data_IF_120339090886
#
_entry.id   IF_120339090886
#
_cell.length_a   1.000
_cell.length_b   1.000
_cell.length_c   1.000
_cell.angle_alpha   90.00
_cell.angle_beta   90.00
_cell.angle_gamma   90.00
#
_symmetry.space_group_name_H-M   'P 1'
#
loop_
_entity.id
_entity.type
_entity.pdbx_description
1 polymer ?
#
# COMPACT_ATOMS: atom_id res chain seq x y z
N UNK A 1 33.07 -10.95 -20.50
CA UNK A 1 32.61 -12.54 -20.12
C UNK A 1 31.42 -12.12 -19.93
N UNK A 2 30.54 -13.35 -20.47
CA UNK A 2 29.05 -13.57 -20.31
C UNK A 2 28.65 -13.25 -18.79
N UNK A 3 27.83 -12.52 -18.58
CA UNK A 3 27.12 -12.42 -17.42
C UNK A 3 25.91 -13.39 -17.12
N UNK A 4 25.03 -13.41 -16.08
CA UNK A 4 23.85 -14.01 -15.77
C UNK A 4 22.81 -14.02 -17.03
N UNK A 5 22.64 -15.13 -17.35
CA UNK A 5 21.42 -15.22 -18.58
C UNK A 5 20.23 -14.56 -18.79
N UNK A 6 19.71 -15.48 -17.16
CA UNK A 6 18.54 -14.89 -16.61
C UNK A 6 18.63 -14.73 -15.11
N UNK A 7 17.83 -13.27 -14.97
CA UNK A 7 17.67 -13.40 -13.31
C UNK A 7 15.85 -12.98 -13.90
N UNK A 8 15.30 -13.33 -12.45
CA UNK A 8 13.73 -13.33 -12.52
C UNK A 8 13.51 -13.13 -10.60
N UNK A 9 12.14 -12.25 -10.39
CA UNK A 9 11.48 -12.24 -9.16
C UNK A 9 11.19 -13.15 -8.73
N UNK A 10 11.37 -13.82 -7.77
CA UNK A 10 10.67 -14.62 -6.82
C UNK A 10 9.24 -14.53 -6.21
N UNK A 11 10.04 -13.39 -5.05
CA UNK A 11 8.65 -12.70 -4.21
C UNK A 11 9.12 -11.17 -4.27
N UNK A 12 8.15 -10.57 -4.16
CA UNK A 12 7.66 -9.05 -3.52
C UNK A 12 7.30 -8.94 -2.25
N UNK A 13 7.84 -8.28 -1.24
CA UNK A 13 7.23 -7.32 -0.36
C UNK A 13 7.79 -6.02 -0.10
N UNK A 14 7.29 -5.30 1.16
CA UNK A 14 6.95 -3.93 1.27
C UNK A 14 8.33 -3.08 1.20
N UNK A 15 9.38 -4.28 1.59
CA UNK A 15 11.29 -3.45 2.02
C UNK A 15 12.11 -4.77 1.23
N UNK A 16 11.70 -5.61 0.62
CA UNK A 16 12.27 -6.83 0.29
C UNK A 16 12.17 -6.91 -1.15
N UNK A 17 12.43 -7.32 -2.48
CA UNK A 17 12.42 -8.34 -3.08
C UNK A 17 13.62 -9.38 -3.05
N UNK A 18 12.48 -10.74 -3.87
CA UNK A 18 13.37 -11.74 -3.13
C UNK A 18 13.99 -12.19 -5.26
N UNK A 19 14.78 -12.45 -5.45
CA UNK A 19 15.36 -12.68 -6.59
C UNK A 19 16.29 -14.46 -6.70
N UNK A 20 16.42 -14.69 -8.02
CA UNK A 20 17.14 -15.61 -8.46
C UNK A 20 18.15 -15.20 -9.98
N UNK A 21 18.82 -16.29 -10.30
CA UNK A 21 19.96 -15.84 -11.20
C UNK A 21 20.21 -17.24 -12.34
N UNK A 22 20.76 -17.11 -12.86
CA UNK A 22 21.78 -18.07 -13.30
C UNK A 22 22.80 -18.06 -13.70
N UNK A 23 23.93 -19.33 -12.87
CA UNK A 23 25.77 -18.79 -12.64
C UNK A 23 25.80 -18.75 -13.51
N UNK A 24 27.22 -17.67 -13.62
CA UNK A 24 28.34 -17.52 -15.01
C UNK A 24 29.18 -18.73 -14.85
N UNK A 25 29.12 -19.17 -16.43
CA UNK A 25 29.96 -20.32 -16.58
C UNK A 25 31.27 -20.32 -16.14
N UNK A 26 31.94 -19.93 -15.24
CA UNK A 26 33.56 -19.83 -15.10
C UNK A 26 33.85 -20.00 -13.73
N UNK A 27 34.70 -20.88 -13.57
CA UNK A 27 35.41 -21.25 -12.58
C UNK A 27 36.32 -19.65 -11.61
N UNK A 28 36.13 -18.56 -12.41
CA UNK A 28 36.82 -17.50 -12.07
C UNK A 28 36.22 -16.12 -11.35
N UNK A 29 34.45 -17.05 -11.08
CA UNK A 29 33.60 -16.27 -10.55
C UNK A 29 34.14 -15.93 -8.75
N UNK A 30 34.11 -14.78 -8.40
CA UNK A 30 34.65 -14.15 -6.63
C UNK A 30 33.69 -14.33 -6.38
N UNK A 31 32.68 -13.37 -6.76
CA UNK A 31 31.47 -13.30 -5.70
C UNK A 31 30.23 -12.95 -7.23
N UNK A 32 29.04 -12.33 -6.93
CA UNK A 32 28.31 -11.40 -7.55
C UNK A 32 27.86 -10.37 -6.68
N UNK A 33 27.39 -9.22 -7.45
CA UNK A 33 27.03 -8.16 -7.38
C UNK A 33 25.59 -7.53 -7.54
N UNK A 34 24.46 -7.37 -6.61
CA UNK A 34 23.26 -6.95 -6.99
C UNK A 34 23.34 -5.89 -6.94
N UNK A 35 22.57 -4.95 -7.67
CA UNK A 35 22.43 -3.50 -7.75
C UNK A 35 20.88 -2.98 -8.11
N UNK A 36 20.39 -2.34 -6.94
CA UNK A 36 18.59 -2.19 -6.99
C UNK A 36 18.97 -0.47 -7.12
N UNK A 37 18.22 0.12 -8.77
CA UNK A 37 18.56 1.68 -8.35
C UNK A 37 16.86 2.18 -8.44
N UNK A 38 16.02 3.07 -7.84
CA UNK A 38 15.06 3.35 -7.92
C UNK A 38 14.68 4.14 -8.75
N UNK A 39 13.41 4.04 -9.69
CA UNK A 39 13.52 4.61 -10.66
C UNK A 39 12.36 5.15 -10.71
N UNK A 40 11.23 4.91 -9.81
CA UNK A 40 9.92 5.49 -9.51
C UNK A 40 9.21 4.91 -8.35
N UNK A 41 8.90 5.95 -7.78
CA UNK A 41 8.09 6.07 -6.10
C UNK A 41 7.47 6.93 -6.05
N UNK A 42 6.27 7.11 -4.62
CA UNK A 42 5.24 7.76 -4.39
C UNK A 42 5.70 9.14 -3.19
N UNK A 43 6.96 8.59 -3.01
CA UNK A 43 7.52 9.57 -1.92
C UNK A 43 7.89 11.30 -2.27
N UNK A 44 8.71 11.80 -1.97
CA UNK A 44 9.09 13.30 -2.39
C UNK A 44 10.59 13.12 -2.92
N UNK A 45 11.52 12.08 -2.43
CA UNK A 45 12.13 12.01 -3.04
C UNK A 45 12.83 9.73 -3.64
N UNK A 46 13.40 10.04 -4.72
CA UNK A 46 13.22 8.17 -5.16
C UNK A 46 14.42 7.87 -4.21
N UNK A 47 15.35 7.80 -3.66
CA UNK A 47 16.25 7.61 -2.31
C UNK A 47 18.05 7.37 -3.36
N UNK A 48 18.91 6.99 -2.74
CA UNK A 48 20.20 6.21 -3.75
C UNK A 48 19.55 4.69 -4.04
N UNK A 49 20.80 4.06 -4.96
CA UNK A 49 20.86 2.81 -5.26
C UNK A 49 21.51 2.02 -3.67
N UNK A 50 20.81 0.88 -4.06
CA UNK A 50 21.38 -0.06 -3.01
C UNK A 50 22.09 -1.10 -3.71
N UNK A 51 23.26 -1.75 -3.03
CA UNK A 51 24.15 -2.38 -3.58
C UNK A 51 24.37 -3.52 -2.77
N UNK A 52 24.49 -4.97 -2.90
CA UNK A 52 25.09 -6.20 -2.39
C UNK A 52 25.70 -7.13 -3.00
N UNK A 53 26.61 -7.71 -2.10
CA UNK A 53 27.75 -8.54 -3.02
C UNK A 53 27.67 -10.09 -2.41
N UNK A 54 27.29 -11.18 -2.91
CA UNK A 54 27.17 -12.59 -2.31
C UNK A 54 28.09 -12.96 -3.18
N UNK A 55 29.15 -14.34 -2.37
CA UNK A 55 29.96 -15.09 -2.52
C UNK A 55 29.05 -16.40 -2.59
N UNK A 56 29.24 -17.12 -3.61
CA UNK A 56 28.90 -18.67 -3.98
C UNK A 56 27.15 -18.78 -4.11
N UNK A 57 26.10 -17.65 -4.83
CA UNK A 57 24.73 -17.65 -4.77
C UNK A 57 24.42 -17.42 -6.01
N UNK A 58 22.78 -18.02 -5.98
CA UNK A 58 22.01 -18.01 -7.57
C UNK A 58 21.14 -17.33 -7.46
N UNK A 59 20.69 -17.10 -5.78
CA UNK A 59 19.60 -16.59 -5.36
C UNK A 59 19.80 -15.22 -4.77
N UNK A 60 19.28 -14.20 -3.98
CA UNK A 60 19.15 -13.68 -3.02
C UNK A 60 17.89 -12.24 -2.65
N UNK A 61 18.41 -12.22 -1.32
CA UNK A 61 16.45 -11.82 -0.62
C UNK A 61 17.42 -9.86 -0.77
N UNK A 62 16.97 -8.83 -1.09
CA UNK A 62 17.52 -7.53 -1.65
C UNK A 62 17.11 -6.68 -0.14
N UNK A 63 16.92 -6.62 0.26
CA UNK A 63 16.52 -5.96 1.69
C UNK A 63 16.79 -4.49 2.52
N UNK A 64 16.12 -3.97 2.50
CA UNK A 64 16.33 -1.96 2.87
C UNK A 64 15.30 -1.43 1.33
N UNK A 65 14.81 -2.17 0.67
CA UNK A 65 14.31 -1.32 -0.17
C UNK A 65 13.04 -0.45 0.27
N UNK A 66 12.73 0.69 -0.64
CA UNK A 66 11.50 1.20 -0.21
C UNK A 66 10.08 0.61 -1.01
N UNK A 67 9.27 1.07 0.09
CA UNK A 67 7.61 0.90 -0.02
C UNK A 67 7.21 1.31 -1.62
N UNK A 68 6.65 0.70 -2.40
CA UNK A 68 5.45 1.31 -3.75
C UNK A 68 6.69 1.94 -4.38
N UNK A 69 7.80 1.08 -4.42
CA UNK A 69 9.04 1.99 -5.27
C UNK A 69 9.25 0.56 -6.57
N UNK A 70 9.04 1.35 -7.65
CA UNK A 70 10.53 0.48 -9.11
C UNK A 70 11.25 0.50 -9.13
N UNK A 71 12.07 -0.58 -9.11
CA UNK A 71 13.43 -0.84 -9.21
C UNK A 71 13.95 -1.28 -10.29
N UNK A 72 15.03 -0.75 -11.13
CA UNK A 72 15.98 -1.79 -12.11
C UNK A 72 17.09 -2.32 -11.11
N UNK A 73 16.92 -3.34 -11.37
CA UNK A 73 18.01 -4.78 -10.14
C UNK A 73 18.85 -5.03 -11.41
N UNK A 74 19.88 -5.60 -11.21
CA UNK A 74 20.75 -5.63 -11.93
C UNK A 74 21.99 -6.23 -11.19
N UNK A 75 21.83 -7.34 -11.74
CA UNK A 75 23.38 -8.26 -11.42
C UNK A 75 24.49 -8.87 -12.79
N UNK A 76 25.68 -8.55 -11.81
CA UNK A 76 27.05 -9.14 -12.59
C UNK A 76 27.70 -10.45 -11.03
N UNK A 77 28.40 -10.96 -11.88
CA UNK A 77 29.73 -11.60 -11.25
C UNK A 77 31.12 -10.75 -11.94
N UNK A 78 31.15 -10.59 -10.56
CA UNK A 78 32.66 -10.30 -10.53
C UNK A 78 33.82 -11.60 -10.91
N UNK A 79 35.12 -11.10 -11.49
CA UNK A 79 36.14 -12.50 -11.21
C UNK A 79 37.62 -12.02 -11.50
N UNK A 80 38.14 -12.74 -11.14
CA UNK A 80 39.51 -12.35 -11.44
C UNK A 80 40.08 -11.65 -12.69
N UNK A 81 39.68 -12.13 -13.53
CA UNK A 81 39.70 -11.25 -15.19
C UNK A 81 38.59 -10.04 -15.34
N UNK A 82 38.13 -9.23 -14.48
CA UNK A 82 37.13 -8.46 -14.67
C UNK A 82 35.80 -8.69 -14.68
N UNK A 83 34.76 -7.80 -14.52
CA UNK A 83 33.61 -8.16 -14.08
C UNK A 83 33.11 -8.93 -15.68
N UNK A 84 31.90 -9.61 -15.70
CA UNK A 84 30.95 -9.66 -16.85
C UNK A 84 29.90 -8.66 -17.19
N UNK A 85 29.36 -9.49 -17.98
CA UNK A 85 28.15 -8.29 -18.83
C UNK A 85 26.97 -8.49 -17.35
N UNK A 86 26.23 -7.51 -17.42
CA UNK A 86 25.10 -7.36 -16.18
C UNK A 86 23.89 -7.59 -17.14
N UNK A 87 22.87 -8.28 -16.30
CA UNK A 87 21.33 -8.76 -16.47
C UNK A 87 20.25 -7.91 -15.40
N UNK A 88 19.88 -7.64 -16.12
CA UNK A 88 18.67 -6.42 -15.52
C UNK A 88 17.43 -6.33 -15.29
N UNK A 89 16.58 -6.34 -14.20
CA UNK A 89 15.01 -6.76 -14.77
C UNK A 89 14.38 -5.30 -13.54
N UNK A 90 13.01 -5.25 -14.02
CA UNK A 90 12.41 -4.31 -13.28
C UNK A 90 11.31 -5.00 -12.06
N UNK A 91 10.93 -4.60 -11.07
CA UNK A 91 10.56 -5.43 -10.03
C UNK A 91 9.97 -4.03 -9.17
N UNK A 92 9.16 -4.09 -9.06
CA UNK A 92 7.67 -3.33 -7.82
C UNK A 92 8.06 -4.10 -6.28
N UNK A 93 8.37 -3.14 -5.33
CA UNK A 93 8.18 -3.67 -4.59
C UNK A 93 6.54 -3.52 -3.72
N UNK A 94 6.13 -4.52 -2.66
CA UNK A 94 4.57 -3.84 -2.33
C UNK A 94 4.51 -3.04 -1.49
N UNK A 95 2.95 -2.18 -1.85
CA UNK A 95 2.94 -0.86 -1.43
C UNK A 95 2.49 -0.56 0.78
N UNK A 96 3.18 0.29 0.93
CA UNK A 96 3.34 0.12 2.68
C UNK A 96 1.99 0.77 3.47
N UNK A 97 2.20 0.56 4.39
CA UNK A 97 0.67 1.19 4.67
C UNK A 97 0.58 3.23 4.62
N UNK A 98 -0.42 3.49 3.86
CA UNK A 98 -0.81 5.11 4.25
C UNK A 98 -0.69 5.91 4.88
N UNK A 99 -0.56 7.20 5.17
CA UNK A 99 -0.08 7.77 6.41
C UNK A 99 -1.80 7.70 6.51
N UNK A 100 -1.74 7.93 8.11
CA UNK A 100 -3.19 8.28 9.13
C UNK A 100 -3.94 9.48 8.49
N UNK A 101 -5.17 9.10 7.78
CA UNK A 101 -5.76 10.30 7.41
C UNK A 101 -5.77 11.59 8.56
N UNK A 102 -5.97 12.84 8.06
CA UNK A 102 -6.63 13.66 9.51
C UNK A 102 -8.37 13.04 9.72
N UNK A 103 -8.62 13.96 10.66
CA UNK A 103 -9.94 13.95 11.36
C UNK A 103 -10.86 14.05 10.27
N UNK A 104 -12.23 13.37 9.70
CA UNK A 104 -13.01 14.06 8.92
C UNK A 104 -14.06 15.10 9.53
N UNK A 105 -14.30 15.97 8.45
CA UNK A 105 -14.84 17.35 8.85
C UNK A 105 -16.43 17.37 9.10
N UNK A 106 -16.84 17.61 9.99
CA UNK A 106 -18.24 17.48 9.87
C UNK A 106 -18.77 19.00 9.77
N UNK A 107 -19.51 18.94 8.49
CA UNK A 107 -19.87 20.22 8.07
C UNK A 107 -21.49 20.83 8.33
N UNK A 108 -22.54 19.84 8.05
CA UNK A 108 -23.62 20.33 9.29
C UNK A 108 -24.47 18.37 9.32
N UNK A 109 -25.45 18.64 10.19
CA UNK A 109 -26.15 17.53 10.38
C UNK A 109 -27.57 17.66 10.41
N UNK A 110 -28.30 17.26 10.05
CA UNK A 110 -29.70 17.51 9.67
C UNK A 110 -30.50 15.88 9.87
N UNK A 111 -31.04 15.48 10.81
CA UNK A 111 -31.66 14.23 10.85
C UNK A 111 -31.03 12.77 10.91
N UNK A 112 -31.64 12.47 10.05
CA UNK A 112 -30.32 11.79 9.29
C UNK A 112 -29.35 10.95 8.95
N UNK A 113 -29.33 12.44 8.36
CA UNK A 113 -28.00 12.74 7.58
C UNK A 113 -26.89 13.84 8.04
N UNK A 114 -26.02 13.39 7.25
CA UNK A 114 -24.43 14.27 7.99
C UNK A 114 -23.70 14.41 6.80
N UNK A 115 -23.01 15.64 6.59
CA UNK A 115 -22.42 16.64 5.45
C UNK A 115 -21.05 16.17 6.07
N UNK A 116 -20.06 15.78 5.55
CA UNK A 116 -18.72 15.68 5.99
C UNK A 116 -17.90 16.05 4.33
N UNK A 117 -16.87 16.77 4.90
CA UNK A 117 -15.75 16.68 3.82
C UNK A 117 -14.81 15.62 4.33
N UNK A 118 -14.37 14.93 2.80
CA UNK A 118 -13.11 13.33 3.12
C UNK A 118 -12.23 14.13 2.96
N UNK A 119 -10.97 14.28 3.86
CA UNK A 119 -10.20 14.63 3.70
C UNK A 119 -8.90 14.04 2.63
N UNK A 120 -7.81 14.68 2.60
CA UNK A 120 -6.80 14.21 1.71
C UNK A 120 -6.08 13.63 2.25
N UNK A 121 -5.97 11.95 2.02
CA UNK A 121 -4.63 11.56 2.47
C UNK A 121 -3.61 11.38 1.67
N UNK A 122 -2.80 11.02 2.24
CA UNK A 122 -0.76 11.07 1.90
C UNK A 122 -0.39 9.68 1.99
N UNK A 123 0.80 9.65 1.49
CA UNK A 123 1.52 8.11 1.18
C UNK A 123 2.56 8.67 0.64
N UNK A 124 3.88 8.30 1.29
CA UNK A 124 5.12 7.94 0.59
C UNK A 124 5.10 6.50 0.39
N UNK A 125 4.35 5.71 0.38
CA UNK A 125 4.32 4.22 -0.02
C UNK A 125 4.08 3.60 -0.66
N UNK A 126 3.16 4.60 -1.50
CA UNK A 126 2.04 4.01 -2.62
C UNK A 126 1.05 4.75 -3.34
N UNK A 127 0.47 4.57 -3.81
CA UNK A 127 -0.40 5.86 -4.32
C UNK A 127 -1.91 5.74 -3.86
N UNK A 128 -2.32 6.80 -3.16
CA UNK A 128 -4.09 6.76 -2.84
C UNK A 128 -4.97 5.92 -3.93
N UNK A 129 -5.39 5.12 -3.92
CA UNK A 129 -6.63 4.41 -4.80
C UNK A 129 -8.05 4.65 -4.02
N UNK A 130 -8.20 4.96 -2.63
CA UNK A 130 -9.73 5.30 -2.13
C UNK A 130 -9.69 5.50 -1.04
N UNK A 131 -10.87 5.76 -0.23
CA UNK A 131 -11.46 6.22 0.99
C UNK A 131 -12.70 5.57 1.60
N UNK A 132 -12.32 4.79 2.91
CA UNK A 132 -13.49 4.35 3.61
C UNK A 132 -14.31 5.22 4.58
N UNK A 133 -15.44 5.61 4.71
CA UNK A 133 -16.12 6.36 5.58
C UNK A 133 -16.92 5.58 6.00
N UNK A 134 -16.67 5.69 7.61
CA UNK A 134 -17.13 4.62 8.67
C UNK A 134 -17.82 5.99 9.90
N UNK A 135 -19.20 5.17 9.94
CA UNK A 135 -20.31 5.83 11.04
C UNK A 135 -19.72 5.11 12.14
N UNK A 136 -19.50 5.81 13.50
CA UNK A 136 -19.40 4.97 14.66
C UNK A 136 -20.16 6.14 15.32
N UNK A 137 -21.16 5.28 16.00
CA UNK A 137 -22.41 5.63 17.58
C UNK A 137 -21.23 6.02 18.55
N UNK A 138 -20.97 7.26 18.49
CA UNK A 138 -19.93 7.84 20.09
C UNK A 138 -20.39 7.37 21.77
N UNK A 139 -21.92 7.32 21.20
CA UNK A 139 -22.20 7.55 22.37
C UNK A 139 -22.01 5.84 22.76
N UNK A 140 -21.85 5.04 22.24
CA UNK A 140 -21.21 3.47 22.72
C UNK A 140 -19.96 3.21 23.76
N UNK A 141 -20.04 2.53 25.16
CA UNK A 141 -18.69 2.56 25.25
C UNK A 141 -17.82 1.94 24.94
N UNK A 142 -18.20 0.80 23.49
CA UNK A 142 -17.26 0.02 22.79
C UNK A 142 -15.79 0.95 22.10
N UNK A 143 -14.69 1.05 22.36
CA UNK A 143 -14.05 0.97 21.16
C UNK A 143 -13.99 0.94 19.72
N UNK A 144 -13.74 1.44 18.97
CA UNK A 144 -13.66 1.45 17.47
C UNK A 144 -12.27 -0.06 17.32
N UNK A 145 -13.00 -0.71 16.59
CA UNK A 145 -11.98 -2.15 16.68
C UNK A 145 -12.11 -2.38 14.70
N UNK A 146 -10.67 -2.44 14.13
CA UNK A 146 -10.57 -1.88 12.46
C UNK A 146 -11.40 -3.88 12.02
N UNK A 147 -11.16 -5.02 13.05
CA UNK A 147 -11.30 -6.48 12.90
C UNK A 147 -12.81 -6.50 12.78
N UNK A 148 -13.34 -5.94 13.61
CA UNK A 148 -15.22 -5.93 13.49
C UNK A 148 -15.84 -4.69 12.27
N UNK A 149 -14.73 -3.98 11.25
CA UNK A 149 -15.04 -3.31 10.49
C UNK A 149 -15.92 -4.29 9.73
N UNK A 150 -17.16 -3.64 9.47
CA UNK A 150 -18.43 -4.76 8.07
C UNK A 150 -19.31 -3.90 7.53
N UNK A 151 -20.21 -4.46 6.96
CA UNK A 151 -21.48 -3.30 6.43
C UNK A 151 -22.66 -3.24 7.63
N UNK A 152 -23.33 -2.22 7.49
CA UNK A 152 -24.41 -1.91 8.04
C UNK A 152 -25.07 -3.29 8.50
N UNK A 153 -25.69 -4.03 7.97
CA UNK A 153 -26.35 -5.25 8.18
C UNK A 153 -25.68 -5.97 8.85
N UNK A 154 -24.61 -6.47 9.16
CA UNK A 154 -23.89 -7.43 9.73
C UNK A 154 -23.35 -6.89 10.78
N UNK A 155 -22.79 -5.13 11.28
CA UNK A 155 -22.97 -4.70 12.01
C UNK A 155 -23.95 -4.24 12.92
N UNK A 156 -25.22 -3.95 11.94
CA UNK A 156 -26.04 -4.08 13.30
C UNK A 156 -26.46 -5.33 13.48
N UNK A 157 -26.81 -6.80 13.29
CA UNK A 157 -26.81 -7.90 13.74
C UNK A 157 -25.74 -8.11 14.81
N UNK A 158 -24.88 -7.71 14.53
CA UNK A 158 -23.15 -8.12 15.69
C UNK A 158 -23.43 -7.14 16.85
N UNK A 159 -24.32 -5.93 16.22
CA UNK A 159 -24.70 -5.34 17.91
C UNK A 159 -23.19 -4.43 17.85
N UNK A 160 -22.85 -4.04 16.84
CA UNK A 160 -21.59 -3.15 16.45
C UNK A 160 -21.62 -1.78 16.28
N UNK A 161 -21.44 -0.88 17.26
CA UNK A 161 -21.84 0.63 16.76
C UNK A 161 -20.89 1.00 15.88
N UNK A 162 -20.59 0.32 15.08
CA UNK A 162 -19.69 1.27 13.64
C UNK A 162 -19.86 0.35 12.70
N UNK A 163 -19.83 0.90 11.16
CA UNK A 163 -19.71 -0.09 9.91
C UNK A 163 -19.47 1.10 9.04
N UNK A 164 -18.74 0.29 8.07
CA UNK A 164 -18.46 0.64 6.70
C UNK A 164 -19.35 1.41 5.89
N UNK A 165 -19.72 2.49 5.63
CA UNK A 165 -21.13 3.17 4.94
C UNK A 165 -20.63 3.21 3.46
N UNK A 166 -19.11 3.19 3.23
CA UNK A 166 -18.62 3.70 1.71
C UNK A 166 -17.33 3.20 1.61
N UNK A 167 -17.34 2.88 0.56
CA UNK A 167 -16.19 2.50 -0.46
C UNK A 167 -15.97 4.11 -1.67
N UNK A 168 -15.07 4.59 -1.56
CA UNK A 168 -15.03 5.82 -2.59
C UNK A 168 -13.55 5.76 -3.49
N UNK A 169 -13.80 6.47 -4.10
CA UNK A 169 -12.66 6.33 -5.56
C UNK A 169 -11.82 7.72 -4.92
N UNK A 170 -10.63 7.67 -5.15
CA UNK A 170 -9.17 8.41 -4.81
C UNK A 170 -9.45 10.35 -5.23
N UNK A 171 -10.36 9.96 -5.79
CA UNK A 171 -10.88 11.29 -6.46
C UNK A 171 -12.07 12.16 -5.42
N UNK A 172 -12.60 11.45 -4.21
CA UNK A 172 -13.03 12.00 -3.55
C UNK A 172 -12.38 12.66 -2.39
N UNK A 173 -10.47 12.70 -2.71
CA UNK A 173 -10.31 13.68 -1.23
C UNK A 173 -10.38 14.86 -1.51
N UNK A 174 -10.74 15.61 -0.36
CA UNK A 174 -11.50 17.04 -0.41
C UNK A 174 -12.60 17.49 -0.69
N UNK A 175 -13.29 16.36 -1.15
CA UNK A 175 -14.54 16.66 -1.37
C UNK A 175 -15.40 16.50 -0.39
N UNK A 176 -16.86 17.04 -0.49
CA UNK A 176 -18.20 16.50 0.64
C UNK A 176 -18.63 15.00 0.08
N UNK A 177 -19.16 14.33 1.12
CA UNK A 177 -20.28 13.10 1.00
C UNK A 177 -21.12 13.54 2.17
N UNK A 178 -22.04 12.73 1.76
CA UNK A 178 -23.07 12.71 2.71
C UNK A 178 -23.63 11.48 3.30
N UNK A 179 -23.02 11.03 4.27
CA UNK A 179 -23.49 10.00 5.60
C UNK A 179 -24.60 10.18 5.80
N UNK A 180 -25.11 9.01 5.62
CA UNK A 180 -26.63 8.75 6.13
C UNK A 180 -27.85 8.48 4.78
N UNK A 181 -27.43 8.92 3.61
CA UNK A 181 -27.92 8.93 2.49
C UNK A 181 -29.11 8.24 1.70
N UNK A 182 -29.06 6.61 2.37
CA UNK A 182 -29.70 5.67 2.08
C UNK A 182 -28.86 4.81 0.44
N UNK A 183 -27.96 5.23 -0.19
CA UNK A 183 -27.49 4.89 -1.01
C UNK A 183 -26.39 3.92 -0.87
N UNK A 184 -26.05 3.20 -2.10
CA UNK A 184 -24.44 2.27 -1.74
C UNK A 184 -23.70 2.55 -2.62
N UNK A 185 -22.15 2.62 -1.68
CA UNK A 185 -21.04 3.01 -2.50
C UNK A 185 -19.89 2.07 -2.28
N UNK A 186 -19.09 1.95 -3.18
CA UNK A 186 -18.43 0.38 -3.21
C UNK A 186 -18.59 -0.69 -2.61
N UNK A 187 -19.80 -1.25 -2.81
CA UNK A 187 -20.76 -2.12 -2.15
C UNK A 187 -21.16 -2.57 -0.62
N UNK A 188 -20.88 -1.31 -0.18
CA UNK A 188 -21.42 -1.06 1.58
C UNK A 188 -22.64 -0.24 1.51
N UNK A 189 -23.87 0.23 2.53
CA UNK A 189 -24.81 0.51 2.53
C UNK A 189 -24.91 1.69 3.40
N UNK A 190 -24.82 3.09 3.04
CA UNK A 190 -24.57 4.33 3.52
C UNK A 190 -25.93 4.44 4.22
N UNK A 191 -26.15 3.86 5.42
CA UNK A 191 -27.57 3.69 5.62
C UNK A 191 -27.90 5.00 6.69
N UNK A 192 -29.25 5.60 6.69
CA UNK A 192 -29.73 6.62 7.46
C UNK A 192 -28.97 6.41 8.71
N UNK A 193 -28.69 7.90 9.24
CA UNK A 193 -28.17 7.91 10.73
C UNK A 193 -29.66 7.67 11.19
N UNK A 194 -29.16 7.56 12.83
CA UNK A 194 -30.56 7.39 13.67
C UNK A 194 -30.23 8.57 14.72
N UNK A 195 -31.56 9.72 14.29
CA UNK A 195 -31.70 11.27 14.56
C UNK A 195 -31.14 11.52 15.92
N UNK A 196 -31.56 10.66 17.28
CA UNK A 196 -31.09 10.34 18.60
C UNK A 196 -29.53 10.06 19.14
N UNK A 197 -29.05 9.56 18.00
CA UNK A 197 -27.29 8.86 18.21
C UNK A 197 -26.38 9.98 17.89
N UNK A 198 -25.23 10.23 18.72
CA UNK A 198 -24.47 10.69 18.28
C UNK A 198 -23.51 10.38 17.34
N UNK A 199 -23.42 10.79 16.21
CA UNK A 199 -22.17 9.66 15.38
C UNK A 199 -20.42 10.50 15.05
N UNK A 200 -19.70 10.03 15.23
CA UNK A 200 -18.31 10.38 14.90
C UNK A 200 -17.75 9.57 13.77
N UNK A 201 -17.98 10.49 12.51
CA UNK A 201 -17.44 10.26 11.27
C UNK A 201 -16.06 9.33 11.23
N UNK A 202 -15.56 8.59 10.81
CA UNK A 202 -14.24 8.00 10.86
C UNK A 202 -14.09 7.54 9.05
N UNK A 203 -12.47 8.15 8.93
CA UNK A 203 -11.83 7.59 7.48
C UNK A 203 -11.22 6.90 7.80
N UNK A 204 -10.69 6.16 6.50
CA UNK A 204 -9.35 4.98 6.00
C UNK A 204 -8.97 5.36 5.04
N UNK A 205 -7.91 5.50 4.51
CA UNK A 205 -7.51 5.29 3.03
C UNK A 205 -7.05 4.39 2.87
N UNK A 206 -7.27 4.27 1.63
CA UNK A 206 -6.14 2.60 1.07
C UNK A 206 -5.39 2.89 -0.33
N UNK A 207 -4.31 2.29 -0.33
CA UNK A 207 -3.33 2.38 -1.04
C UNK A 207 -3.59 0.70 -1.77
N UNK A 208 -3.21 0.78 -3.19
CA UNK A 208 -2.87 -0.67 -4.00
C UNK A 208 -1.93 -0.19 -4.74
N UNK A 209 -1.13 -0.79 -5.54
CA UNK A 209 -0.38 -1.07 -6.54
C UNK A 209 -0.47 -2.53 -7.49
N UNK A 210 -0.45 -2.19 -8.55
CA UNK A 210 -0.84 -3.70 -9.85
C UNK A 210 -1.30 -4.92 -8.75
N UNK A 211 -2.42 -4.57 -8.27
CA UNK A 211 -3.45 -5.42 -7.73
C UNK A 211 -3.10 -6.34 -6.33
N UNK A 212 -2.13 -5.41 -5.99
CA UNK A 212 -1.44 -5.64 -4.32
C UNK A 212 -2.10 -4.46 -3.83
#
# INVERSE_FOLDING_TARGET
LKGPRVVEVEKTMETQVDINWTPVASSKVTQYTVRAVPLKNYAPHLGGPLEWKYTDASRAELFGLSAGTLYNVSVWAETSDGPSETTSIFAWTQVGEPDRPPPVEVLSRDGPRMVVRVARGTSTKGPITGYRLIAFEESSLMSFKPERLVGHKEASEAGTPFYLAAELGPDHGGREFVLGAGSSHGGFFNAPLLPGEKYLPIQGVASTLNGI
#
